data_IF_114099825142
#
_entry.id   IF_114099825142
#
_cell.length_a   1.000
_cell.length_b   1.000
_cell.length_c   1.000
_cell.angle_alpha   90.00
_cell.angle_beta   90.00
_cell.angle_gamma   90.00
#
_symmetry.space_group_name_H-M   'P 1'
#
loop_
_entity.id
_entity.type
_entity.pdbx_description
1 polymer ?
#
# COMPACT_ATOMS: atom_id res chain seq x y z
N UNK A 1 -16.97 -6.17 9.21
CA UNK A 1 -17.22 -5.45 10.44
C UNK A 1 -17.87 -5.54 11.29
N UNK A 2 -18.93 -7.11 11.36
CA UNK A 2 -19.62 -7.12 12.26
C UNK A 2 -18.61 -7.81 13.79
N UNK A 3 -19.57 -6.89 14.66
CA UNK A 3 -18.98 -7.22 16.22
C UNK A 3 -19.26 -9.15 16.58
N UNK A 4 -18.59 -9.17 17.94
CA UNK A 4 -19.53 -10.14 18.32
C UNK A 4 -20.54 -10.35 18.39
N UNK A 5 -21.37 -9.18 18.98
CA UNK A 5 -22.81 -8.67 19.26
C UNK A 5 -23.20 -8.65 18.09
N UNK A 6 -24.82 -9.63 17.68
CA UNK A 6 -25.33 -9.56 16.66
C UNK A 6 -26.39 -7.90 16.25
N UNK A 7 -26.00 -8.18 15.27
CA UNK A 7 -26.78 -6.78 14.62
C UNK A 7 -25.78 -5.60 15.20
N UNK A 8 -25.17 -5.05 15.74
CA UNK A 8 -24.08 -4.51 16.07
C UNK A 8 -22.44 -4.44 15.25
N UNK A 9 -22.29 -3.14 14.48
CA UNK A 9 -21.24 -3.31 13.23
C UNK A 9 -20.36 -2.19 14.28
N UNK A 10 -18.95 -1.72 13.71
CA UNK A 10 -17.86 -1.09 14.33
C UNK A 10 -17.22 -0.42 12.60
N UNK A 11 -16.67 0.68 12.55
CA UNK A 11 -15.89 0.79 11.45
C UNK A 11 -14.97 2.26 12.17
N UNK A 12 -13.85 2.53 11.33
CA UNK A 12 -13.25 3.71 11.82
C UNK A 12 -12.39 3.68 13.13
N UNK A 13 -11.88 4.69 13.42
CA UNK A 13 -10.64 4.87 14.48
C UNK A 13 -10.67 3.67 15.58
N UNK A 14 -11.97 3.24 15.82
CA UNK A 14 -12.30 2.83 17.01
C UNK A 14 -12.44 1.33 16.94
N UNK A 15 -12.22 0.82 15.01
CA UNK A 15 -12.15 -0.29 15.35
C UNK A 15 -11.07 -1.05 14.76
N UNK A 16 -11.11 -2.18 15.01
CA UNK A 16 -9.90 -3.54 14.40
C UNK A 16 -10.29 -4.33 13.79
N UNK A 17 -10.14 -4.18 12.50
CA UNK A 17 -10.57 -5.14 11.82
C UNK A 17 -9.97 -6.07 11.93
N UNK A 18 -10.39 -7.45 12.07
CA UNK A 18 -9.92 -9.12 12.62
C UNK A 18 -10.37 -9.88 10.84
N UNK A 19 -9.78 -10.36 10.04
CA UNK A 19 -10.05 -11.08 9.11
C UNK A 19 -9.61 -12.37 9.08
N UNK A 20 -10.45 -13.31 8.29
CA UNK A 20 -10.16 -14.77 8.76
C UNK A 20 -8.58 -14.94 7.87
N UNK A 21 -8.48 -13.92 6.38
CA UNK A 21 -6.84 -14.34 5.85
C UNK A 21 -6.45 -12.54 5.21
N UNK A 22 -6.28 -12.31 7.00
CA UNK A 22 -5.84 -10.61 6.85
C UNK A 22 -4.49 -10.41 5.70
N UNK A 23 -4.60 -9.52 4.63
CA UNK A 23 -3.73 -9.06 4.28
C UNK A 23 -1.81 -8.86 4.77
N UNK A 24 -0.95 -8.95 4.69
CA UNK A 24 0.36 -8.91 5.40
C UNK A 24 0.80 -7.23 5.14
N UNK A 25 0.33 -6.77 3.84
CA UNK A 25 0.59 -5.35 3.57
C UNK A 25 -0.86 -4.32 3.81
N UNK A 26 -1.60 -4.36 4.28
CA UNK A 26 -2.79 -3.69 4.83
C UNK A 26 -2.61 -3.84 6.18
N UNK A 27 -2.05 -2.47 6.94
CA UNK A 27 -2.19 -1.84 8.16
C UNK A 27 -2.97 -1.09 8.52
N UNK A 28 -3.74 -1.36 9.94
CA UNK A 28 -4.82 -0.26 10.29
C UNK A 28 -3.83 1.38 10.68
N UNK A 29 -4.37 2.58 10.18
CA UNK A 29 -4.20 3.73 10.79
C UNK A 29 -5.13 4.49 10.97
N UNK A 30 -4.79 5.79 11.73
CA UNK A 30 -6.25 6.28 12.25
C UNK A 30 -5.96 7.39 10.98
N UNK A 31 -6.97 7.17 9.66
CA UNK A 31 -7.01 7.63 8.50
C UNK A 31 -8.09 7.71 7.91
N UNK A 32 -8.46 9.09 7.34
CA UNK A 32 -9.69 9.47 6.94
C UNK A 32 -10.30 8.40 5.65
N UNK A 33 -9.41 8.17 4.74
CA UNK A 33 -9.44 7.04 3.80
C UNK A 33 -9.83 5.78 4.41
N UNK A 34 -9.31 5.19 5.13
CA UNK A 34 -9.92 3.63 5.70
C UNK A 34 -10.71 3.97 6.65
N UNK A 35 -11.59 5.27 7.80
CA UNK A 35 -12.94 5.16 8.01
C UNK A 35 -13.71 5.76 6.86
N UNK A 36 -14.02 6.03 5.68
CA UNK A 36 -14.63 5.70 4.98
C UNK A 36 -14.73 4.71 4.28
N UNK A 37 -13.87 3.92 3.70
CA UNK A 37 -13.85 2.22 3.57
C UNK A 37 -14.73 1.47 4.32
N UNK A 38 -14.09 1.85 5.76
CA UNK A 38 -14.78 0.70 6.37
C UNK A 38 -16.36 1.37 7.01
N UNK A 39 -16.66 2.75 6.76
CA UNK A 39 -17.90 2.82 6.89
C UNK A 39 -18.77 2.20 5.89
N UNK A 40 -17.89 2.41 4.51
CA UNK A 40 -18.88 1.34 3.36
C UNK A 40 -19.24 0.49 3.25
N UNK A 41 -17.83 -0.48 3.91
CA UNK A 41 -18.27 -1.99 3.90
C UNK A 41 -18.91 -2.33 5.13
N UNK A 42 -19.05 -1.81 5.98
CA UNK A 42 -19.98 -1.74 7.22
C UNK A 42 -20.88 -1.88 6.93
N UNK A 43 -21.74 -0.93 6.02
CA UNK A 43 -22.82 -0.50 5.46
C UNK A 43 -23.32 -2.02 4.45
N UNK A 44 -22.26 -2.41 3.35
CA UNK A 44 -22.54 -3.65 2.47
C UNK A 44 -22.48 -4.57 3.45
N UNK A 45 -21.75 -4.77 4.20
CA UNK A 45 -22.22 -5.92 5.49
C UNK A 45 -23.57 -6.04 6.24
N UNK A 46 -24.06 -4.63 6.22
CA UNK A 46 -25.49 -4.51 6.84
C UNK A 46 -26.24 -5.26 5.89
N UNK A 47 -26.48 -4.91 4.33
CA UNK A 47 -27.18 -5.39 3.70
C UNK A 47 -27.12 -6.88 3.34
N UNK A 48 -26.09 -7.34 3.43
CA UNK A 48 -25.50 -9.13 3.10
C UNK A 48 -25.81 -9.86 4.69
N UNK A 49 -26.33 -9.25 5.43
CA UNK A 49 -26.42 -9.78 7.11
C UNK A 49 -24.63 -10.47 7.69
N UNK A 50 -23.69 -10.07 7.15
CA UNK A 50 -22.64 -9.98 7.72
C UNK A 50 -21.39 -11.02 5.91
N UNK A 51 -22.35 -11.84 5.33
CA UNK A 51 -21.59 -12.97 4.37
C UNK A 51 -21.42 -12.06 3.09
N UNK A 52 -20.28 -11.42 3.02
CA UNK A 52 -19.27 -10.50 2.22
C UNK A 52 -18.02 -10.88 2.77
N UNK A 53 -17.46 -11.25 1.48
CA UNK A 53 -16.24 -11.09 0.72
C UNK A 53 -15.08 -9.45 1.55
N UNK A 54 -14.09 -9.92 1.77
CA UNK A 54 -13.06 -8.53 2.19
C UNK A 54 -13.16 -7.67 0.99
N UNK A 55 -13.46 -6.67 0.95
CA UNK A 55 -12.87 -5.55 -0.29
C UNK A 55 -11.48 -5.45 -0.32
N UNK A 56 -11.02 -5.24 -1.34
CA UNK A 56 -9.52 -5.16 -1.79
C UNK A 56 -8.93 -4.01 -1.54
N UNK A 57 -9.58 -3.00 -0.98
CA UNK A 57 -9.58 -1.46 0.05
C UNK A 57 -8.44 -2.07 1.63
N UNK A 58 -8.64 -3.57 1.52
CA UNK A 58 -8.00 -4.27 2.64
C UNK A 58 -6.75 -4.99 2.59
N UNK A 59 -6.54 -5.10 1.10
CA UNK A 59 -5.11 -6.09 0.76
C UNK A 59 -3.78 -4.90 0.84
N UNK A 60 -3.86 -3.65 0.91
CA UNK A 60 -2.89 -2.67 0.57
C UNK A 60 -2.96 -1.55 1.26
N UNK A 61 -1.87 -1.37 2.50
CA UNK A 61 -1.86 0.13 2.79
C UNK A 61 -1.96 0.90 1.73
N UNK A 62 -2.53 2.07 1.62
CA UNK A 62 -2.49 3.30 0.64
C UNK A 62 -2.98 4.60 1.37
N UNK A 63 -1.59 5.61 1.13
CA UNK A 63 -1.87 6.63 1.88
C UNK A 63 -1.70 7.88 1.03
N UNK A 64 -1.86 9.06 0.87
CA UNK A 64 -1.84 10.28 -0.05
C UNK A 64 -1.74 11.59 0.90
N UNK A 65 -0.34 12.12 0.83
CA UNK A 65 -0.68 13.52 1.80
C UNK A 65 0.04 14.61 0.61
N UNK A 66 0.73 15.69 1.31
CA UNK A 66 0.78 16.43 0.76
C UNK A 66 2.37 17.25 1.85
N UNK A 67 3.31 17.34 2.08
CA UNK A 67 4.02 18.17 2.27
C UNK A 67 5.16 18.96 1.99
N UNK A 68 5.14 20.27 2.06
CA UNK A 68 5.83 21.30 1.54
C UNK A 68 5.80 21.52 0.20
N UNK A 69 4.87 21.28 -0.04
CA UNK A 69 4.17 21.20 -1.51
C UNK A 69 4.20 20.06 -2.56
N UNK A 70 5.01 18.81 -1.83
CA UNK A 70 4.98 17.63 -2.79
C UNK A 70 4.05 16.40 -2.42
N UNK A 71 3.62 16.44 -3.40
CA UNK A 71 2.61 15.11 -3.29
C UNK A 71 3.53 13.93 -2.56
N UNK A 72 2.95 12.99 -1.77
CA UNK A 72 3.70 12.23 -0.93
C UNK A 72 3.09 10.92 -0.92
N UNK A 73 3.19 10.08 -1.53
CA UNK A 73 2.75 8.22 -1.16
C UNK A 73 3.54 7.50 -0.78
N UNK A 74 2.34 6.66 0.46
CA UNK A 74 3.17 5.16 0.83
C UNK A 74 2.26 4.21 0.73
N UNK A 75 3.21 3.53 0.60
CA UNK A 75 2.39 1.72 -0.05
C UNK A 75 2.70 0.74 0.84
N UNK A 76 2.41 -0.09 1.35
CA UNK A 76 2.52 -1.64 1.87
C UNK A 76 3.08 -0.96 3.14
N UNK A 77 4.13 -2.10 3.42
CA UNK A 77 5.44 -1.60 4.63
C UNK A 77 6.25 -0.84 4.61
N UNK A 78 6.00 0.57 4.05
CA UNK A 78 6.87 1.67 3.50
C UNK A 78 7.98 1.53 4.98
N UNK A 79 7.84 1.24 6.16
CA UNK A 79 8.73 1.38 7.32
C UNK A 79 9.75 0.30 7.63
N UNK A 80 9.24 -1.10 6.99
CA UNK A 80 9.32 -2.24 7.30
C UNK A 80 9.39 -3.03 8.78
N UNK A 81 8.24 -2.17 9.34
CA UNK A 81 8.20 -2.51 10.67
C UNK A 81 7.70 -3.81 10.88
N UNK A 82 7.16 -4.81 9.94
CA UNK A 82 6.78 -6.02 9.51
C UNK A 82 7.35 -7.14 9.26
N UNK A 83 8.50 -6.93 8.57
CA UNK A 83 9.45 -7.25 8.14
C UNK A 83 10.44 -8.70 8.65
N UNK A 84 10.72 -9.04 8.25
CA UNK A 84 11.77 -9.90 9.20
C UNK A 84 13.11 -9.77 9.18
N UNK A 85 14.14 -10.26 9.77
CA UNK A 85 15.63 -9.57 9.50
C UNK A 85 15.85 -10.36 7.98
N UNK A 86 16.91 -9.03 7.14
CA UNK A 86 17.47 -9.19 5.83
C UNK A 86 16.87 -8.40 5.18
N UNK A 87 15.44 -7.53 5.32
CA UNK A 87 15.26 -6.70 4.32
C UNK A 87 16.39 -5.18 3.97
N UNK A 88 15.94 -4.65 2.95
CA UNK A 88 16.59 -3.49 2.55
C UNK A 88 15.92 -2.77 1.87
N UNK A 89 16.75 -1.51 1.48
CA UNK A 89 15.87 -0.36 0.73
C UNK A 89 16.82 -0.28 -0.58
N UNK A 90 15.80 0.27 -1.54
CA UNK A 90 16.53 0.48 -3.33
C UNK A 90 15.76 1.79 -3.12
N UNK A 91 16.34 3.36 -3.88
CA UNK A 91 16.21 4.36 -3.64
C UNK A 91 16.80 5.06 -5.25
N UNK A 92 15.75 5.70 -5.33
CA UNK A 92 15.99 6.78 -6.57
C UNK A 92 15.95 7.88 -6.53
N UNK A 93 16.74 9.31 -6.93
CA UNK A 93 16.77 10.65 -6.39
C UNK A 93 16.71 10.76 -7.90
N UNK A 94 15.86 11.59 -8.66
CA UNK A 94 16.40 12.35 -9.82
C UNK A 94 15.90 13.87 -9.54
N UNK A 95 16.78 14.41 -9.59
CA UNK A 95 16.73 15.84 -9.82
C UNK A 95 16.31 16.68 -11.32
N UNK A 96 15.43 17.19 -11.16
CA UNK A 96 14.68 17.73 -12.58
C UNK A 96 14.41 19.28 -12.34
N UNK A 97 15.02 20.33 -13.50
CA UNK A 97 14.69 21.47 -13.28
C UNK A 97 13.45 21.41 -12.98
N UNK A 98 12.95 22.35 -12.21
CA UNK A 98 11.98 22.38 -11.82
C UNK A 98 11.02 21.22 -11.00
N UNK A 99 10.91 20.00 -11.14
CA UNK A 99 10.69 18.64 -10.31
C UNK A 99 11.29 17.93 -9.89
N UNK A 100 11.49 18.21 -8.96
CA UNK A 100 12.32 16.89 -7.48
C UNK A 100 11.20 15.77 -7.81
N UNK A 101 12.12 14.52 -7.79
CA UNK A 101 10.87 13.39 -7.55
C UNK A 101 12.20 12.31 -6.55
N UNK A 102 11.24 11.63 -5.73
CA UNK A 102 12.26 10.74 -4.91
C UNK A 102 11.25 9.79 -4.95
N UNK A 103 11.77 8.34 -5.01
CA UNK A 103 11.24 6.64 -4.51
C UNK A 103 12.00 6.07 -3.60
N UNK A 104 11.90 5.61 -2.56
CA UNK A 104 12.29 4.57 -1.33
C UNK A 104 11.00 3.40 -1.72
N UNK A 105 11.81 2.13 -2.13
CA UNK A 105 11.38 1.00 -2.10
C UNK A 105 11.74 0.03 -0.34
N UNK A 106 10.43 -0.47 0.12
CA UNK A 106 11.66 -1.63 1.30
C UNK A 106 11.17 -3.07 0.01
N UNK A 107 12.58 -3.67 0.48
CA UNK A 107 12.44 -4.87 -0.28
C UNK A 107 13.03 -5.71 0.87
N UNK A 108 12.44 -7.22 0.33
CA UNK A 108 12.95 -8.32 0.93
C UNK A 108 12.17 -9.67 0.64
N UNK A 109 13.66 -10.15 0.40
CA UNK A 109 13.39 -11.58 -0.80
C UNK A 109 13.55 -11.16 -2.29
N UNK A 110 14.26 -9.95 -2.68
CA UNK A 110 13.93 -9.45 -3.98
C UNK A 110 12.44 -9.00 -4.56
N UNK A 111 11.76 -8.52 -3.52
CA UNK A 111 10.09 -8.23 -3.75
C UNK A 111 9.76 -7.05 -3.22
N UNK A 112 9.02 -5.98 -3.92
CA UNK A 112 9.44 -4.86 -2.62
C UNK A 112 7.73 -4.97 -2.10
N UNK A 113 7.76 -4.79 -0.87
CA UNK A 113 6.69 -5.05 0.37
C UNK A 113 6.70 -3.33 0.93
N UNK A 114 6.59 -2.45 0.48
CA UNK A 114 6.09 -1.16 0.94
C UNK A 114 7.13 0.39 -0.47
N UNK A 115 6.75 1.08 -0.05
CA UNK A 115 7.22 2.31 -1.11
C UNK A 115 7.13 3.45 -0.31
N UNK A 116 7.51 4.33 -0.21
CA UNK A 116 7.25 6.24 -0.15
C UNK A 116 8.00 6.82 -1.32
N UNK A 117 6.71 7.47 -2.27
CA UNK A 117 7.00 8.16 -3.48
C UNK A 117 7.04 9.71 -2.97
N UNK A 118 7.35 10.23 -3.73
CA UNK A 118 7.67 12.04 -3.08
C UNK A 118 7.75 12.76 -4.72
N UNK A 119 7.00 13.55 -4.91
CA UNK A 119 6.22 14.71 -6.17
C UNK A 119 5.88 13.67 -7.19
N UNK A 120 5.82 13.97 -8.40
CA UNK A 120 5.04 13.59 -9.65
C UNK A 120 5.90 12.11 -9.94
N UNK A 121 5.61 11.09 -9.55
CA UNK A 121 6.33 9.72 -9.71
C UNK A 121 5.84 9.09 -10.96
N UNK A 122 4.67 9.12 -11.29
CA UNK A 122 4.04 8.25 -12.14
C UNK A 122 4.22 6.70 -11.50
N UNK A 123 4.95 6.27 -10.46
CA UNK A 123 5.45 4.88 -10.75
C UNK A 123 3.87 4.28 -9.08
N UNK A 124 2.74 4.47 -8.85
CA UNK A 124 2.45 4.60 -7.62
C UNK A 124 1.50 2.88 -7.93
N UNK A 125 1.06 3.09 -9.03
CA UNK A 125 0.41 1.85 -9.82
C UNK A 125 1.63 1.05 -10.03
N UNK A 126 2.31 1.26 -10.74
CA UNK A 126 3.31 0.14 -10.34
C UNK A 126 3.77 -0.24 -9.59
N UNK A 127 3.89 0.16 -8.38
CA UNK A 127 4.57 -0.11 -6.86
C UNK A 127 3.44 -0.81 -6.52
N UNK A 128 2.35 -0.28 -6.26
CA UNK A 128 0.71 -1.47 -5.58
C UNK A 128 1.16 -2.62 -6.68
N UNK A 129 1.10 -2.70 -7.81
CA UNK A 129 1.08 -3.97 -8.45
C UNK A 129 1.99 -4.96 -7.77
N UNK A 130 3.29 -4.09 -8.15
CA UNK A 130 4.59 -5.35 -7.73
C UNK A 130 4.02 -5.69 -5.96
N UNK A 131 3.76 -5.11 -5.30
CA UNK A 131 3.69 -5.01 -3.87
C UNK A 131 2.48 -6.41 -3.89
N UNK A 132 1.55 -6.38 -4.41
CA UNK A 132 0.36 -7.07 -4.51
C UNK A 132 0.56 -8.26 -5.37
N UNK A 133 1.24 -8.37 -6.33
CA UNK A 133 1.65 -9.95 -7.11
C UNK A 133 2.50 -10.82 -6.61
N UNK A 134 3.49 -9.60 -5.52
CA UNK A 134 4.77 -10.17 -5.03
C UNK A 134 5.51 -10.28 -6.12
N UNK A 135 5.97 -9.37 -6.67
CA UNK A 135 6.59 -9.76 -8.08
C UNK A 135 8.32 -10.01 -7.89
N UNK A 136 9.33 -10.45 -8.34
CA UNK A 136 10.45 -11.18 -8.31
C UNK A 136 11.12 -10.22 -9.05
N UNK A 137 12.11 -9.52 -8.45
CA UNK A 137 12.85 -8.80 -9.17
C UNK A 137 14.52 -9.25 -9.28
N UNK A 138 14.28 -10.61 -8.95
CA UNK A 138 16.07 -10.81 -8.19
C UNK A 138 17.04 -10.08 -9.84
N UNK A 139 16.23 -9.99 -11.18
CA UNK A 139 16.72 -10.01 -12.32
C UNK A 139 17.50 -8.11 -12.30
N UNK A 140 16.25 -7.66 -12.02
CA UNK A 140 15.94 -6.46 -12.69
C UNK A 140 16.02 -5.16 -10.93
N UNK A 141 16.48 -5.89 -10.00
CA UNK A 141 16.90 -5.18 -8.75
C UNK A 141 17.66 -3.57 -9.00
N UNK A 142 18.25 -4.47 -9.59
CA UNK A 142 19.11 -2.84 -9.53
C UNK A 142 19.44 -1.73 -10.86
N UNK A 143 18.02 -1.82 -11.30
CA UNK A 143 17.40 -0.66 -12.22
C UNK A 143 16.03 -0.73 -12.57
N UNK A 144 14.82 -1.66 -11.86
CA UNK A 144 13.88 -1.10 -11.73
C UNK A 144 13.31 -0.11 -11.43
N UNK A 145 13.98 1.19 -10.77
CA UNK A 145 13.36 2.79 -10.66
C UNK A 145 14.00 3.65 -11.47
N UNK A 146 15.30 3.05 -12.49
CA UNK A 146 15.86 4.11 -13.23
C UNK A 146 14.49 4.84 -14.18
N UNK A 147 14.23 5.75 -14.33
CA UNK A 147 13.56 6.58 -14.93
C UNK A 147 13.70 6.08 -16.60
N UNK A 148 14.67 5.60 -17.25
CA UNK A 148 14.68 5.17 -18.66
C UNK A 148 14.09 3.64 -18.69
N UNK A 149 14.07 3.25 -17.81
CA UNK A 149 13.33 1.91 -17.64
C UNK A 149 12.36 1.69 -17.88
N UNK A 150 11.15 1.41 -18.75
CA UNK A 150 9.80 1.05 -18.72
C UNK A 150 9.46 -0.02 -18.26
N UNK A 151 9.37 -0.32 -17.11
CA UNK A 151 9.38 -1.44 -16.46
C UNK A 151 8.10 -2.11 -16.54
N UNK A 152 6.69 -1.67 -16.74
CA UNK A 152 5.35 -2.23 -17.45
C UNK A 152 5.75 -3.45 -17.83
N UNK A 153 6.74 -2.76 -19.23
CA UNK A 153 7.17 -3.92 -19.98
C UNK A 153 8.16 -4.77 -19.57
N UNK A 154 8.22 -5.23 -18.37
CA UNK A 154 8.37 -6.71 -17.59
C UNK A 154 7.74 -7.35 -17.02
N UNK A 155 6.33 -7.22 -16.86
CA UNK A 155 5.24 -7.79 -16.56
C UNK A 155 4.18 -8.13 -17.29
N UNK A 156 4.10 -7.95 -18.33
CA UNK A 156 3.24 -8.56 -19.61
C UNK A 156 3.27 -9.45 -19.82
#
# INVERSE_FOLDING_TARGET
MRTSVRDVYACGDVCTPEWSSPSVYWKQMRLWTQARQMGDFSARSMMANGEIETDFCFELFTHTTTFFGYKVVFLGDFKAERQPEGWYTIESFVRVIENDHFVQCVMYNHRVVGAILVGETNLEETMENLILNKTDLERIEENFLDPQIDIEDYFD
#
